data_IF_483244115048
#
_entry.id   IF_483244115048
#
_cell.length_a   1.000
_cell.length_b   1.000
_cell.length_c   1.000
_cell.angle_alpha   90.00
_cell.angle_beta   90.00
_cell.angle_gamma   90.00
#
_symmetry.space_group_name_H-M   'P 1'
#
loop_
_entity.id
_entity.type
_entity.pdbx_description
1 polymer ?
#
# COMPACT_ATOMS: atom_id res chain seq x y z
N UNK A 1 -3.03 -0.13 2.28
CA UNK A 1 -2.22 -1.08 2.54
C UNK A 1 -3.96 -2.13 2.78
N UNK A 2 -4.89 -1.89 3.39
CA UNK A 2 -5.69 -2.45 3.27
C UNK A 2 -7.06 -2.41 2.26
N UNK A 3 -6.90 -0.97 1.62
CA UNK A 3 -7.57 -1.13 0.21
C UNK A 3 -7.08 -1.92 -0.75
N UNK A 4 -5.66 -2.04 -0.71
CA UNK A 4 -5.04 -2.75 -1.68
C UNK A 4 -5.34 -4.18 -1.91
N UNK A 5 -5.00 -4.95 -0.45
CA UNK A 5 -5.57 -6.17 -0.49
C UNK A 5 -7.05 -6.44 -0.68
N UNK A 6 -8.45 -6.05 -0.06
CA UNK A 6 -9.54 -5.99 -0.47
C UNK A 6 -9.73 -5.99 -1.97
N UNK A 7 -8.99 -5.24 -2.99
CA UNK A 7 -8.88 -4.40 -3.85
C UNK A 7 -8.64 -6.19 -4.16
N UNK A 8 -7.47 -7.11 -4.41
CA UNK A 8 -7.00 -8.01 -4.75
C UNK A 8 -7.42 -8.94 -4.99
N UNK A 9 -8.57 -9.05 -3.50
CA UNK A 9 -9.94 -10.16 -2.90
C UNK A 9 -11.06 -10.15 -4.23
N UNK A 10 -11.15 -8.63 -4.27
CA UNK A 10 -12.67 -8.46 -4.97
C UNK A 10 -11.90 -8.76 -6.62
N UNK A 11 -10.89 -8.84 -7.25
CA UNK A 11 -10.40 -9.35 -8.25
C UNK A 11 -10.36 -10.62 -7.92
N UNK A 12 -10.01 -11.22 -7.63
CA UNK A 12 -9.56 -12.87 -7.46
C UNK A 12 -10.86 -13.30 -7.13
N UNK A 13 -12.15 -13.01 -7.00
CA UNK A 13 -13.30 -13.43 -6.83
C UNK A 13 -14.70 -12.17 -6.81
N UNK A 14 -14.75 -11.69 -8.27
CA UNK A 14 -16.21 -10.65 -8.73
C UNK A 14 -16.94 -10.81 -8.57
N UNK A 15 -17.67 -12.45 -7.56
CA UNK A 15 -19.52 -12.98 -7.66
C UNK A 15 -19.04 -12.80 -6.17
N UNK A 16 -18.42 -12.77 -5.39
CA UNK A 16 -18.55 -12.82 -4.13
C UNK A 16 -18.90 -11.65 -3.22
N UNK A 17 -18.95 -10.60 -4.14
CA UNK A 17 -18.81 -9.09 -3.57
C UNK A 17 -20.10 -8.24 -4.17
N UNK A 18 -20.79 -8.07 -3.40
CA UNK A 18 -21.98 -6.82 -3.75
C UNK A 18 -21.32 -5.24 -4.57
N UNK A 19 -19.99 -4.93 -4.05
CA UNK A 19 -19.13 -3.64 -4.12
C UNK A 19 -17.94 -4.17 -3.33
N UNK A 20 -16.85 -2.91 -3.32
CA UNK A 20 -15.98 -2.66 -2.40
C UNK A 20 -16.20 -0.93 -2.59
N UNK A 21 -16.01 -0.65 -1.10
CA UNK A 21 -15.64 0.85 -0.58
C UNK A 21 -14.09 1.16 -0.41
N UNK A 22 -13.57 2.04 -0.49
CA UNK A 22 -12.07 2.04 -0.41
C UNK A 22 -11.61 3.42 0.17
N UNK A 23 -11.02 3.32 1.07
CA UNK A 23 -9.99 4.64 1.63
C UNK A 23 -8.83 4.85 1.71
N UNK A 24 -8.47 5.32 0.76
CA UNK A 24 -7.29 5.88 1.07
C UNK A 24 -6.05 4.36 0.32
N UNK A 25 -6.80 3.85 -0.79
CA UNK A 25 -6.07 2.73 -1.02
C UNK A 25 -4.74 2.66 -1.80
N UNK A 26 -3.96 1.89 -1.77
CA UNK A 26 -2.68 2.16 -1.45
C UNK A 26 -2.11 1.73 -3.34
N UNK A 27 -2.67 2.02 -4.19
CA UNK A 27 -2.61 1.56 -5.52
C UNK A 27 -1.61 1.93 -6.19
N UNK A 28 -1.09 3.44 -5.93
CA UNK A 28 0.64 3.94 -6.50
C UNK A 28 0.89 4.85 -5.31
N UNK A 29 2.22 4.30 -5.54
CA UNK A 29 3.28 5.34 -4.61
C UNK A 29 3.04 6.91 -5.22
N UNK A 30 3.51 7.80 -4.29
CA UNK A 30 3.51 8.99 -4.24
C UNK A 30 5.09 9.65 -4.77
N UNK A 31 5.63 8.60 -5.07
CA UNK A 31 6.75 9.11 -5.74
C UNK A 31 7.00 7.94 -6.76
N UNK A 32 7.48 8.47 -8.05
CA UNK A 32 7.48 6.96 -8.85
C UNK A 32 9.04 7.17 -8.36
N UNK A 33 9.48 5.79 -7.70
CA UNK A 33 10.49 4.86 -7.60
C UNK A 33 10.98 4.55 -9.02
N UNK A 34 12.43 5.35 -9.14
CA UNK A 34 13.07 5.30 -10.16
C UNK A 34 13.34 3.57 -10.89
N UNK A 35 13.49 3.35 -11.55
CA UNK A 35 13.53 1.86 -11.89
C UNK A 35 14.64 1.40 -11.27
N UNK A 36 16.18 1.79 -11.33
CA UNK A 36 17.31 1.72 -10.13
C UNK A 36 16.79 1.40 -9.16
N UNK A 37 16.03 2.68 -8.10
CA UNK A 37 15.97 2.39 -6.86
C UNK A 37 14.98 0.81 -6.54
N UNK A 38 14.20 0.55 -7.58
CA UNK A 38 13.02 -0.91 -7.81
C UNK A 38 13.99 -1.69 -7.75
N UNK A 39 14.52 -2.00 -8.72
CA UNK A 39 15.50 -3.01 -9.29
C UNK A 39 16.56 -3.32 -7.69
N UNK A 40 17.44 -2.40 -7.14
CA UNK A 40 17.72 -2.68 -5.56
C UNK A 40 17.33 -3.53 -4.64
N UNK A 41 15.55 -2.60 -4.45
CA UNK A 41 14.83 -3.17 -3.85
C UNK A 41 14.72 -4.86 -3.49
N UNK A 42 14.42 -4.97 -4.86
CA UNK A 42 13.89 -6.62 -5.43
C UNK A 42 15.11 -7.42 -5.19
N UNK A 43 16.30 -6.69 -5.10
CA UNK A 43 17.73 -7.43 -5.31
C UNK A 43 18.00 -7.51 -3.20
N UNK A 44 17.92 -6.65 -3.19
CA UNK A 44 18.08 -6.42 -1.36
C UNK A 44 17.07 -7.85 -0.52
N UNK A 45 15.83 -7.24 -1.37
CA UNK A 45 14.58 -8.03 -0.88
C UNK A 45 15.05 -9.93 -0.63
N UNK A 46 15.76 -10.34 -2.08
CA UNK A 46 16.58 -11.80 -2.08
C UNK A 46 17.19 -12.15 -1.18
N UNK A 47 18.42 -11.47 -1.04
CA UNK A 47 19.69 -11.51 -0.40
C UNK A 47 19.62 -11.09 1.42
N UNK A 48 19.13 -9.85 1.62
CA UNK A 48 18.59 -9.30 3.12
C UNK A 48 17.36 -9.35 3.49
N UNK A 49 16.53 -10.02 3.36
CA UNK A 49 15.02 -9.51 3.30
C UNK A 49 14.74 -8.84 4.57
N UNK A 50 15.87 -9.43 5.87
CA UNK A 50 15.16 -8.37 6.85
C UNK A 50 15.72 -7.25 7.19
N UNK A 51 16.23 -6.76 6.43
CA UNK A 51 17.03 -5.16 6.35
C UNK A 51 15.80 -4.14 6.00
N UNK A 52 15.89 -3.13 7.44
CA UNK A 52 15.26 -1.95 7.27
C UNK A 52 15.56 -1.23 6.30
N UNK A 53 14.48 -0.32 5.17
CA UNK A 53 14.57 0.47 4.18
C UNK A 53 13.83 1.36 4.14
N UNK A 54 12.92 1.49 5.00
CA UNK A 54 12.27 2.71 4.82
C UNK A 54 11.17 2.89 6.53
N UNK A 55 11.12 4.10 7.10
CA UNK A 55 9.79 4.28 8.01
C UNK A 55 8.55 4.94 7.41
N UNK A 56 7.65 4.74 8.39
CA UNK A 56 6.61 5.56 7.80
C UNK A 56 6.42 6.92 8.44
N UNK A 57 6.39 7.75 7.90
CA UNK A 57 5.52 8.92 8.78
C UNK A 57 4.18 9.13 9.03
N UNK A 58 4.59 9.19 10.37
CA UNK A 58 2.86 9.27 11.04
C UNK A 58 2.27 10.58 10.64
N UNK A 59 3.26 12.23 10.47
CA UNK A 59 2.65 13.25 10.13
C UNK A 59 1.57 12.81 8.88
N UNK A 60 1.67 12.05 8.11
CA UNK A 60 1.53 11.59 6.55
C UNK A 60 -0.24 11.28 6.42
N UNK A 61 -0.31 10.53 7.70
CA UNK A 61 -1.60 9.96 8.34
C UNK A 61 -3.13 10.95 8.11
N UNK A 62 -2.64 11.99 8.63
CA UNK A 62 -3.83 13.45 8.62
C UNK A 62 -3.40 14.92 8.63
N UNK A 63 -3.97 15.85 8.04
CA UNK A 63 -3.34 17.00 8.23
C UNK A 63 -4.07 17.21 9.77
N UNK A 64 -5.37 16.87 10.72
CA UNK A 64 -6.36 16.89 11.49
C UNK A 64 -5.02 16.82 12.77
N UNK A 65 -3.82 17.43 13.43
CA UNK A 65 -3.28 17.36 14.33
C UNK A 65 -3.29 16.46 15.78
N UNK A 66 -4.27 16.73 16.08
CA UNK A 66 -5.37 15.77 17.41
C UNK A 66 -5.28 14.46 16.40
N UNK A 67 -5.68 14.13 15.37
CA UNK A 67 -5.66 12.89 14.64
C UNK A 67 -3.89 12.06 14.77
N UNK A 68 -3.45 13.05 14.74
CA UNK A 68 -1.55 12.46 14.71
C UNK A 68 -1.30 12.30 15.95
N UNK A 69 -1.98 12.92 16.83
CA UNK A 69 -0.81 12.50 18.29
C UNK A 69 -1.85 11.89 18.96
N UNK A 70 -3.18 11.56 18.74
CA UNK A 70 -4.11 9.82 18.81
C UNK A 70 -2.71 9.05 18.25
N UNK A 71 -2.62 9.04 17.19
CA UNK A 71 -1.74 7.70 16.34
C UNK A 71 -0.32 7.52 16.99
N UNK A 72 0.20 8.59 17.78
CA UNK A 72 1.41 8.79 18.48
C UNK A 72 1.28 8.44 19.40
N UNK A 73 0.28 7.74 20.13
CA UNK A 73 -0.04 7.44 21.85
C UNK A 73 -0.38 6.64 21.82
N UNK A 74 -1.16 5.55 20.85
CA UNK A 74 -1.28 4.08 20.36
C UNK A 74 -0.03 3.23 20.71
N UNK A 75 -0.62 2.28 21.62
CA UNK A 75 0.64 1.33 21.96
C UNK A 75 0.82 0.02 20.85
N UNK A 76 -0.61 -0.22 20.33
CA UNK A 76 -0.87 -0.86 18.85
C UNK A 76 -0.32 -0.46 17.94
N UNK A 77 -0.14 0.76 17.79
CA UNK A 77 0.37 1.13 16.39
C UNK A 77 1.78 1.42 16.34
N UNK A 78 2.17 0.15 15.38
CA UNK A 78 3.28 -0.22 15.01
C UNK A 78 4.32 0.68 14.13
N UNK A 79 5.29 1.60 14.68
CA UNK A 79 6.21 2.61 13.43
C UNK A 79 7.25 1.72 13.26
N UNK A 80 7.34 0.38 13.33
CA UNK A 80 8.68 -0.13 12.68
C UNK A 80 8.81 0.11 11.49
N UNK A 81 10.18 -0.02 11.00
CA UNK A 81 10.86 0.56 9.46
C UNK A 81 10.28 -1.15 9.08
N UNK A 82 9.66 -0.64 7.83
CA UNK A 82 9.85 -1.65 6.43
C UNK A 82 10.76 -2.04 6.23
N UNK A 83 10.37 -3.48 6.34
CA UNK A 83 11.74 -4.11 5.72
C UNK A 83 11.80 -4.49 3.71
N UNK A 84 13.09 -4.63 3.72
CA UNK A 84 13.04 -4.71 2.24
C UNK A 84 11.87 -5.40 1.59
N UNK A 85 11.98 -6.74 2.68
CA UNK A 85 10.82 -8.10 1.64
C UNK A 85 9.43 -7.69 1.39
N UNK A 86 9.31 -6.89 2.48
CA UNK A 86 7.99 -5.68 2.88
C UNK A 86 7.78 -5.19 1.69
N UNK A 87 8.49 -4.09 0.97
CA UNK A 87 9.04 -3.13 0.40
C UNK A 87 8.62 -4.06 -1.21
N UNK A 88 9.31 -4.85 -1.37
CA UNK A 88 9.30 -5.86 -2.47
C UNK A 88 7.67 -6.15 -2.79
N UNK A 89 7.12 -7.11 -2.18
CA UNK A 89 5.65 -7.60 -2.17
C UNK A 89 4.94 -6.32 -1.89
N UNK A 90 5.07 -5.20 -1.48
CA UNK A 90 4.39 -4.02 -1.54
C UNK A 90 3.98 -3.47 -2.78
N UNK A 91 5.62 -3.60 -3.85
CA UNK A 91 5.38 -3.26 -4.81
C UNK A 91 4.68 -3.99 -6.43
N UNK A 92 5.20 -5.39 -5.80
CA UNK A 92 4.45 -6.24 -6.67
C UNK A 92 2.74 -6.12 -6.63
N UNK A 93 2.61 -5.89 -5.68
CA UNK A 93 0.98 -6.16 -5.40
C UNK A 93 0.16 -5.01 -6.01
N UNK A 94 1.36 -3.96 -5.96
CA UNK A 94 0.17 -2.82 -6.82
C UNK A 94 0.75 -2.90 -8.13
N UNK A 95 1.73 -3.65 -9.00
CA UNK A 95 1.99 -3.85 -10.15
C UNK A 95 0.86 -5.16 -10.79
N UNK A 96 0.67 -6.11 -9.98
CA UNK A 96 -0.37 -6.57 -10.39
C UNK A 96 -1.84 -6.23 -10.30
N UNK A 97 -1.64 -5.70 -9.31
CA UNK A 97 -3.32 -4.87 -9.57
C UNK A 97 -3.39 -3.63 -10.64
N UNK A 98 -1.92 -3.29 -10.70
CA UNK A 98 -2.72 -2.18 -11.60
C UNK A 98 -2.74 -3.11 -13.84
N UNK A 99 -2.14 -3.98 -13.67
CA UNK A 99 -2.66 -5.28 -14.40
C UNK A 99 -3.68 -5.72 -14.20
N UNK A 100 -4.42 -6.07 -13.51
CA UNK A 100 -5.52 -6.96 -13.49
C UNK A 100 -6.47 -5.96 -13.87
N UNK A 101 -6.69 -4.49 -12.87
CA UNK A 101 -7.50 -3.75 -13.29
C UNK A 101 -8.31 -3.28 -14.41
N UNK A 102 -7.04 -3.23 -15.60
CA UNK A 102 -7.42 -3.05 -16.83
C UNK A 102 -9.02 -4.02 -17.24
N UNK A 103 -8.90 -4.93 -16.84
CA UNK A 103 -9.61 -6.38 -17.09
C UNK A 103 -11.03 -6.42 -16.14
N UNK A 104 -11.29 -5.52 -15.35
CA UNK A 104 -12.22 -5.63 -14.23
C UNK A 104 -13.30 -5.08 -14.28
N UNK A 105 -14.24 -6.06 -13.92
CA UNK A 105 -15.96 -5.79 -14.33
C UNK A 105 -16.50 -5.52 -12.96
N UNK A 106 -15.88 -5.66 -11.77
CA UNK A 106 -16.20 -4.73 -10.27
C UNK A 106 -16.51 -3.93 -9.97
N UNK A 107 -17.74 -3.46 -9.84
CA UNK A 107 -18.17 -2.06 -9.51
C UNK A 107 -16.87 -1.38 -8.00
N UNK A 108 -15.62 -0.69 -8.23
CA UNK A 108 -15.36 0.23 -7.63
C UNK A 108 -14.98 1.51 -7.17
N UNK A 109 -16.10 1.59 -6.04
CA UNK A 109 -16.00 3.83 -5.53
C UNK A 109 -14.61 3.81 -4.82
N UNK A 110 -13.87 4.72 -4.83
CA UNK A 110 -12.53 5.10 -4.60
C UNK A 110 -12.46 6.88 -4.07
N UNK A 111 -12.48 7.07 -3.18
CA UNK A 111 -12.10 8.31 -2.79
C UNK A 111 -10.95 9.13 -3.08
N UNK A 112 -10.75 9.19 -4.48
CA UNK A 112 -9.02 9.41 -5.17
C UNK A 112 -8.98 11.25 -4.34
N UNK A 113 -8.36 11.22 -3.29
CA UNK A 113 -7.64 12.58 -3.01
C UNK A 113 -6.37 12.91 -3.64
N UNK A 114 -6.98 13.52 -4.79
CA UNK A 114 -5.81 14.01 -5.46
C UNK A 114 -5.19 15.31 -4.67
N UNK A 115 -3.50 14.58 -4.44
CA UNK A 115 -2.39 15.45 -3.54
C UNK A 115 -1.97 16.25 -5.01
#
# INVERSE_FOLDING_TARGET
MGGLIATHLALRHATLFAGVVLSGPAYRTTEEIGSVLRRLVFFLSSWVPKLPVRTLDVALVSHNVPVVELVRQDPYYSNATLRARFSAEFLSAQEELRNRMAHSSVPISHSARQR
#
